data_IF_447422238397
#
_entry.id   IF_447422238397
#
_cell.length_a   1.000
_cell.length_b   1.000
_cell.length_c   1.000
_cell.angle_alpha   90.00
_cell.angle_beta   90.00
_cell.angle_gamma   90.00
#
_symmetry.space_group_name_H-M   'P 1'
#
loop_
_entity.id
_entity.type
_entity.pdbx_description
1 polymer ?
#
# COMPACT_ATOMS: atom_id res chain seq x y z
N UNK A 1 -25.66 13.05 64.93
CA UNK A 1 -24.74 14.52 64.03
C UNK A 1 -24.19 14.19 62.97
N UNK A 2 -24.78 13.80 61.93
CA UNK A 2 -25.71 14.68 61.13
C UNK A 2 -24.68 16.27 60.83
N UNK A 3 -23.65 15.22 59.21
CA UNK A 3 -24.26 16.06 57.97
C UNK A 3 -23.40 15.62 56.53
N UNK A 4 -24.60 15.41 56.04
CA UNK A 4 -23.93 15.00 54.55
C UNK A 4 -23.50 16.74 53.98
N UNK A 5 -23.76 17.21 52.55
CA UNK A 5 -23.36 16.10 51.30
C UNK A 5 -21.84 16.99 50.70
N UNK A 6 -21.63 15.89 49.42
CA UNK A 6 -20.83 16.11 48.27
C UNK A 6 -21.29 17.56 47.58
N UNK A 7 -20.08 18.91 47.28
CA UNK A 7 -20.21 19.80 46.45
C UNK A 7 -19.95 19.55 45.26
N UNK A 8 -20.93 19.91 43.99
CA UNK A 8 -20.64 19.72 42.82
C UNK A 8 -20.10 20.93 42.17
N UNK A 9 -19.74 20.31 40.80
CA UNK A 9 -19.47 21.51 39.83
C UNK A 9 -18.21 21.43 39.37
N UNK A 10 -17.67 21.65 38.26
CA UNK A 10 -18.47 21.72 36.96
C UNK A 10 -16.83 21.56 35.66
N UNK A 11 -17.15 20.98 34.88
CA UNK A 11 -17.40 21.25 33.81
C UNK A 11 -16.33 21.92 33.02
N UNK A 12 -15.36 21.09 31.70
CA UNK A 12 -14.44 21.67 30.97
C UNK A 12 -14.09 20.19 30.10
N UNK A 13 -15.15 19.43 29.35
CA UNK A 13 -15.67 20.04 27.95
C UNK A 13 -14.27 18.95 26.97
N UNK A 14 -14.67 18.14 26.98
CA UNK A 14 -13.44 17.19 25.80
C UNK A 14 -13.43 18.29 24.25
N UNK A 15 -12.20 18.73 23.67
CA UNK A 15 -11.97 19.32 22.81
C UNK A 15 -11.30 18.00 22.32
N UNK A 16 -12.02 17.30 20.69
CA UNK A 16 -11.76 16.66 20.26
C UNK A 16 -10.49 16.90 19.16
N UNK A 17 -9.25 17.60 19.88
CA UNK A 17 -8.36 17.97 18.84
C UNK A 17 -6.87 17.38 19.38
N UNK A 18 -6.34 16.36 19.41
CA UNK A 18 -4.88 15.88 18.90
C UNK A 18 -4.95 14.84 18.73
N UNK A 19 -3.81 14.43 17.66
CA UNK A 19 -3.24 13.97 16.78
C UNK A 19 -2.71 12.42 16.78
N UNK A 20 -3.69 11.99 15.59
CA UNK A 20 -3.32 10.77 15.23
C UNK A 20 -1.82 10.45 15.17
N UNK A 21 -1.48 9.93 15.86
CA UNK A 21 0.08 9.47 16.49
C UNK A 21 0.16 8.17 15.77
N UNK A 22 0.83 7.73 14.22
CA UNK A 22 0.93 6.35 14.07
C UNK A 22 2.25 5.42 14.21
N UNK A 23 1.21 4.82 15.21
CA UNK A 23 2.01 3.77 15.65
C UNK A 23 2.34 2.58 14.59
N UNK A 24 3.67 2.91 14.46
CA UNK A 24 4.37 1.54 13.84
C UNK A 24 4.17 0.22 14.67
N UNK A 25 3.32 -0.68 14.38
CA UNK A 25 2.69 -2.34 15.07
C UNK A 25 3.91 -2.92 15.11
N UNK A 26 4.15 -2.87 16.22
CA UNK A 26 4.97 -3.83 17.16
C UNK A 26 4.76 -4.73 16.76
N UNK A 27 5.58 -5.52 15.98
CA UNK A 27 5.59 -7.30 15.53
C UNK A 27 5.41 -7.71 17.00
N UNK A 28 4.85 -8.71 17.65
CA UNK A 28 5.19 -9.10 18.77
C UNK A 28 6.30 -10.36 18.53
N UNK A 29 7.30 -10.13 19.08
CA UNK A 29 8.64 -11.10 19.04
C UNK A 29 8.49 -12.73 19.41
N UNK A 30 7.55 -12.70 20.12
CA UNK A 30 6.54 -14.32 20.41
C UNK A 30 6.23 -15.07 19.17
N UNK A 31 5.68 -14.04 18.44
CA UNK A 31 4.91 -14.53 17.71
C UNK A 31 6.59 -15.10 16.18
N UNK A 32 7.54 -14.32 16.23
CA UNK A 32 8.36 -14.83 15.27
C UNK A 32 9.04 -15.83 16.00
N UNK A 33 9.68 -16.22 17.52
CA UNK A 33 9.91 -17.15 18.22
C UNK A 33 9.26 -18.16 17.74
N UNK A 34 8.26 -18.32 18.06
CA UNK A 34 6.96 -19.42 17.65
C UNK A 34 7.28 -19.97 16.22
N UNK A 35 7.21 -19.16 15.42
CA UNK A 35 7.45 -19.82 14.15
C UNK A 35 8.74 -20.11 13.96
N UNK A 36 9.86 -20.03 13.89
CA UNK A 36 11.26 -20.47 14.33
C UNK A 36 11.22 -21.59 14.60
N UNK A 37 10.82 -21.78 15.92
CA UNK A 37 10.57 -22.99 16.56
C UNK A 37 9.82 -24.31 15.88
N UNK A 38 8.55 -23.78 15.50
CA UNK A 38 7.32 -24.77 14.69
C UNK A 38 8.42 -25.07 13.40
N UNK A 39 9.13 -24.01 12.62
CA UNK A 39 9.32 -24.60 11.25
C UNK A 39 10.82 -25.34 11.83
N UNK A 40 11.43 -25.31 12.50
CA UNK A 40 12.92 -25.81 13.09
C UNK A 40 12.10 -27.82 13.64
N UNK A 41 11.31 -27.46 14.30
CA UNK A 41 10.20 -29.08 14.73
C UNK A 41 9.62 -29.67 13.22
N UNK A 42 9.33 -28.98 12.69
CA UNK A 42 8.41 -29.57 11.34
C UNK A 42 10.08 -30.31 10.15
N UNK A 43 10.67 -29.49 10.33
CA UNK A 43 12.36 -29.50 9.41
C UNK A 43 12.61 -31.45 9.83
N UNK A 44 12.19 -31.28 11.02
CA UNK A 44 13.03 -32.61 11.88
C UNK A 44 11.95 -33.94 11.85
N UNK A 45 10.67 -33.38 11.73
CA UNK A 45 9.57 -34.27 11.89
C UNK A 45 9.05 -34.41 10.34
N UNK A 46 9.64 -33.86 8.93
CA UNK A 46 9.07 -33.73 7.93
C UNK A 46 10.19 -33.95 6.80
N UNK A 47 11.71 -34.37 7.13
CA UNK A 47 12.27 -34.02 6.14
C UNK A 47 12.79 -33.84 5.25
N UNK A 48 11.70 -35.20 4.70
CA UNK A 48 11.41 -35.58 2.92
C UNK A 48 10.84 -34.86 2.30
N UNK A 49 9.50 -33.99 2.89
CA UNK A 49 8.69 -33.05 2.22
C UNK A 49 8.80 -31.84 2.72
N UNK A 50 9.77 -31.16 3.62
CA UNK A 50 10.38 -29.97 3.90
C UNK A 50 11.86 -30.12 2.37
N UNK A 51 12.29 -31.30 2.43
CA UNK A 51 13.52 -30.85 1.11
C UNK A 51 12.75 -30.80 -0.36
N UNK A 52 11.19 -31.33 -0.37
CA UNK A 52 10.85 -31.34 -1.73
C UNK A 52 10.17 -30.02 -2.01
N UNK A 53 9.82 -29.54 -0.78
CA UNK A 53 8.57 -28.20 -0.38
C UNK A 53 10.12 -26.84 -0.88
N UNK A 54 11.30 -27.14 -0.59
CA UNK A 54 12.17 -26.05 -0.31
C UNK A 54 12.68 -26.09 -2.17
N UNK A 55 12.90 -27.15 -2.45
CA UNK A 55 13.41 -27.09 -3.96
C UNK A 55 12.36 -26.98 -4.69
N UNK A 56 11.26 -27.19 -4.38
CA UNK A 56 9.87 -26.93 -5.61
C UNK A 56 8.98 -25.83 -5.53
N UNK A 57 9.69 -25.23 -4.00
CA UNK A 57 9.24 -23.21 -4.12
C UNK A 57 10.56 -22.50 -4.97
N UNK A 58 11.67 -23.28 -5.24
CA UNK A 58 12.30 -22.30 -5.97
C UNK A 58 11.62 -21.16 -7.13
N UNK A 59 10.98 -21.43 -7.96
CA UNK A 59 9.97 -20.90 -8.66
C UNK A 59 9.37 -19.55 -7.92
N UNK A 60 8.46 -19.88 -6.73
CA UNK A 60 8.59 -18.35 -5.96
C UNK A 60 9.23 -17.67 -5.31
N UNK A 61 10.72 -17.58 -5.00
CA UNK A 61 11.91 -17.56 -5.16
C UNK A 61 12.09 -16.43 -6.19
N UNK A 62 12.28 -17.29 -7.24
CA UNK A 62 12.40 -15.97 -8.92
C UNK A 62 11.35 -15.41 -8.39
N UNK A 63 10.30 -15.37 -8.55
CA UNK A 63 9.02 -14.74 -8.36
C UNK A 63 8.56 -13.49 -7.05
N UNK A 64 10.36 -13.55 -6.13
CA UNK A 64 10.31 -12.87 -5.47
C UNK A 64 11.25 -12.28 -5.79
N UNK A 65 12.42 -12.59 -6.80
CA UNK A 65 13.44 -11.40 -6.79
C UNK A 65 12.60 -10.39 -8.36
N UNK A 66 11.65 -10.91 -8.85
CA UNK A 66 11.52 -10.38 -9.92
C UNK A 66 10.62 -8.95 -9.85
N UNK A 67 9.57 -9.55 -8.87
CA UNK A 67 8.68 -8.74 -7.90
C UNK A 67 9.43 -7.66 -7.11
N UNK A 68 9.19 -6.25 -8.04
CA UNK A 68 9.86 -4.53 -7.72
C UNK A 68 8.74 -3.76 -6.78
N UNK A 69 7.10 -4.72 -7.08
CA UNK A 69 6.28 -3.57 -6.25
C UNK A 69 6.08 -3.65 -4.86
N UNK A 70 6.05 -2.64 -3.74
CA UNK A 70 6.47 -2.32 -2.82
C UNK A 70 5.29 -3.47 -1.79
N UNK A 71 4.07 -3.58 -2.04
CA UNK A 71 3.70 -4.47 -1.58
C UNK A 71 3.32 -6.28 -2.15
N UNK A 72 4.54 -6.32 -3.10
CA UNK A 72 4.73 -7.59 -3.61
C UNK A 72 3.55 -8.55 -4.22
N UNK A 73 2.66 -7.83 -4.82
CA UNK A 73 1.63 -8.97 -4.86
C UNK A 73 1.65 -9.73 -6.22
N UNK A 74 2.73 -10.05 -7.19
CA UNK A 74 3.15 -10.99 -7.92
C UNK A 74 3.73 -12.41 -7.27
N UNK A 75 4.48 -11.38 -5.85
CA UNK A 75 4.84 -13.13 -4.99
C UNK A 75 4.00 -13.41 -4.74
N UNK A 76 3.15 -13.14 -4.12
CA UNK A 76 1.62 -13.97 -3.24
C UNK A 76 1.18 -14.76 -4.18
N UNK A 77 1.11 -13.83 -5.10
CA UNK A 77 -0.07 -15.24 -6.00
C UNK A 77 0.59 -16.08 -6.85
N UNK A 78 1.75 -16.11 -7.15
CA UNK A 78 2.63 -16.73 -7.50
C UNK A 78 2.98 -17.88 -6.62
N UNK A 79 3.11 -17.68 -5.20
CA UNK A 79 3.46 -18.46 -4.03
C UNK A 79 2.63 -19.34 -3.82
N UNK A 80 1.39 -18.77 -3.87
CA UNK A 80 -0.03 -19.34 -3.22
C UNK A 80 -0.17 -20.69 -5.04
N UNK A 81 -0.31 -20.06 -6.01
CA UNK A 81 -0.30 -21.00 -7.19
C UNK A 81 0.77 -22.04 -7.02
N UNK A 82 2.12 -21.68 -6.97
CA UNK A 82 3.33 -22.36 -7.06
C UNK A 82 3.31 -23.71 -5.84
N UNK A 83 2.72 -23.29 -4.69
CA UNK A 83 2.35 -23.96 -3.37
C UNK A 83 1.29 -25.29 -3.84
N UNK A 84 0.54 -24.61 -4.46
CA UNK A 84 -0.72 -25.54 -5.12
C UNK A 84 -0.44 -27.08 -6.11
N UNK A 85 0.80 -26.34 -6.56
CA UNK A 85 1.41 -27.19 -7.46
C UNK A 85 2.28 -28.12 -6.99
N UNK A 86 3.23 -27.08 -5.95
CA UNK A 86 3.69 -28.47 -5.00
C UNK A 86 3.56 -29.34 -3.92
N UNK A 87 2.21 -29.02 -3.20
CA UNK A 87 1.45 -29.88 -2.71
C UNK A 87 0.99 -30.55 -3.56
N UNK A 88 0.78 -31.38 -4.54
CA UNK A 88 0.26 -31.96 -5.45
C UNK A 88 1.54 -33.46 -5.88
N UNK A 89 2.52 -32.61 -5.94
CA UNK A 89 3.41 -33.56 -6.06
C UNK A 89 4.20 -34.20 -4.34
N UNK A 90 3.54 -32.83 -3.63
CA UNK A 90 3.76 -33.73 -2.38
C UNK A 90 3.43 -34.25 -2.17
N UNK A 91 1.78 -35.05 -2.40
CA UNK A 91 0.82 -35.73 -2.28
C UNK A 91 0.86 -37.11 -2.62
N UNK A 92 1.74 -37.48 -3.76
CA UNK A 92 2.31 -38.33 -4.70
C UNK A 92 3.55 -39.32 -3.78
N UNK A 93 4.22 -38.36 -2.73
CA UNK A 93 5.24 -38.60 -1.66
C UNK A 93 4.68 -39.33 -0.96
N UNK A 94 3.70 -38.40 -0.35
CA UNK A 94 2.78 -39.56 0.96
C UNK A 94 2.14 -40.29 0.33
N UNK A 95 1.61 -40.97 -0.61
CA UNK A 95 0.76 -41.92 -1.26
C UNK A 95 1.70 -42.78 -1.48
N UNK A 96 3.13 -42.94 -1.71
CA UNK A 96 4.22 -43.78 -1.51
C UNK A 96 5.49 -43.93 -0.47
N UNK A 97 6.09 -44.52 -0.69
CA UNK A 97 6.92 -44.69 0.43
C UNK A 97 7.63 -43.04 0.99
N UNK A 98 7.34 -42.87 2.72
CA UNK A 98 7.93 -41.58 3.36
C UNK A 98 9.37 -41.76 3.29
N UNK A 99 10.59 -41.74 2.27
CA UNK A 99 11.51 -41.51 2.49
C UNK A 99 12.69 -40.86 1.52
N UNK A 100 13.95 -40.42 1.93
CA UNK A 100 14.32 -39.46 1.11
C UNK A 100 15.03 -39.53 -0.02
N UNK A 101 14.90 -41.43 -0.45
CA UNK A 101 15.06 -41.62 -1.92
C UNK A 101 14.11 -41.04 -2.76
N UNK A 102 12.83 -41.62 -2.21
CA UNK A 102 11.74 -41.52 -2.72
C UNK A 102 11.50 -39.48 -3.35
N UNK A 103 12.06 -38.99 -2.21
CA UNK A 103 11.41 -37.69 -2.56
C UNK A 103 12.49 -36.86 -3.91
N UNK A 104 13.73 -37.30 -3.40
CA UNK A 104 15.10 -37.29 -4.44
C UNK A 104 14.27 -37.60 -6.07
N UNK A 105 13.59 -38.98 -6.30
CA UNK A 105 13.51 -40.16 -7.33
C UNK A 105 12.20 -38.61 -7.91
N UNK A 106 11.11 -38.14 -7.38
CA UNK A 106 10.54 -37.63 -7.50
C UNK A 106 10.80 -36.19 -7.96
N UNK A 107 11.60 -35.37 -7.68
CA UNK A 107 12.73 -34.60 -7.88
C UNK A 107 13.00 -34.11 -9.56
N UNK A 108 13.72 -35.42 -9.42
CA UNK A 108 14.30 -35.98 -11.20
C UNK A 108 13.64 -36.26 -12.06
N UNK A 109 12.23 -36.65 -11.73
CA UNK A 109 11.35 -36.78 -12.73
C UNK A 109 10.71 -35.34 -13.22
N UNK A 110 10.90 -35.51 -14.66
CA UNK A 110 10.79 -34.06 -15.35
C UNK A 110 8.95 -33.66 -15.13
N UNK A 111 8.46 -34.77 -15.03
CA UNK A 111 6.62 -34.28 -15.42
C UNK A 111 6.12 -33.56 -13.83
N UNK A 112 7.27 -33.73 -13.20
CA UNK A 112 6.99 -33.14 -11.52
C UNK A 112 7.55 -31.57 -11.40
N UNK A 113 8.23 -31.43 -11.95
CA UNK A 113 8.61 -30.02 -12.83
C UNK A 113 8.00 -29.29 -13.96
N UNK A 114 7.34 -30.07 -14.48
CA UNK A 114 6.00 -29.25 -15.47
C UNK A 114 4.83 -28.93 -14.34
N UNK A 115 4.67 -29.64 -13.35
CA UNK A 115 3.62 -29.53 -12.63
C UNK A 115 3.91 -28.33 -11.76
N UNK A 116 4.85 -28.09 -11.03
CA UNK A 116 5.60 -27.07 -10.33
C UNK A 116 5.45 -25.88 -10.90
N UNK A 117 6.44 -25.93 -12.41
CA UNK A 117 7.03 -24.15 -13.32
C UNK A 117 5.79 -24.23 -13.61
N UNK A 118 4.66 -25.05 -14.36
CA UNK A 118 3.82 -24.75 -14.67
C UNK A 118 2.19 -23.82 -13.98
N UNK A 119 2.26 -24.20 -12.31
CA UNK A 119 1.32 -23.78 -11.52
C UNK A 119 1.93 -22.33 -11.11
N UNK A 120 3.70 -22.08 -10.67
CA UNK A 120 4.35 -21.08 -10.75
C UNK A 120 4.03 -19.87 -12.21
N UNK A 121 3.71 -20.56 -13.60
CA UNK A 121 3.80 -19.78 -14.38
C UNK A 121 1.94 -19.13 -14.54
N UNK A 122 1.06 -20.04 -14.15
CA UNK A 122 -0.02 -19.87 -14.06
C UNK A 122 -0.31 -18.64 -13.25
N UNK A 123 0.17 -18.53 -11.93
CA UNK A 123 0.16 -17.77 -10.78
C UNK A 123 0.32 -16.13 -11.37
N UNK A 124 1.49 -16.05 -12.35
CA UNK A 124 2.06 -14.82 -13.06
C UNK A 124 0.97 -14.66 -14.03
N UNK A 125 0.19 -15.29 -15.25
CA UNK A 125 -0.88 -15.25 -15.99
C UNK A 125 -1.98 -14.58 -15.35
N UNK A 126 -2.33 -14.99 -14.17
CA UNK A 126 -3.03 -14.77 -13.31
C UNK A 126 -2.94 -13.05 -12.95
N UNK A 127 -1.39 -12.75 -12.30
CA UNK A 127 -1.14 -11.62 -11.73
C UNK A 127 -1.69 -10.70 -12.89
N UNK A 128 -1.03 -10.87 -14.42
CA UNK A 128 -0.94 -9.92 -15.57
C UNK A 128 -2.73 -9.78 -16.00
N UNK A 129 -3.85 -11.20 -15.52
CA UNK A 129 -5.41 -11.01 -16.21
C UNK A 129 -6.30 -10.39 -15.37
N UNK A 130 -5.46 -10.38 -13.97
CA UNK A 130 -6.40 -9.60 -13.35
C UNK A 130 -6.87 -8.06 -13.04
N UNK A 131 -5.53 -7.28 -13.58
CA UNK A 131 -5.85 -5.99 -13.61
C UNK A 131 -6.87 -5.59 -15.13
N UNK A 132 -6.60 -6.59 -15.50
CA UNK A 132 -6.91 -6.14 -17.54
C UNK A 132 -8.29 -6.33 -17.02
N UNK A 133 -8.93 -7.21 -16.02
CA UNK A 133 -10.37 -7.67 -15.62
C UNK A 133 -11.06 -6.66 -15.01
N UNK A 134 -10.13 -6.55 -14.28
CA UNK A 134 -10.72 -5.02 -13.27
C UNK A 134 -11.00 -3.70 -14.02
N UNK A 135 -10.10 -3.39 -15.02
CA UNK A 135 -10.15 -2.05 -15.33
C UNK A 135 -11.80 -2.07 -16.64
N UNK A 136 -11.96 -3.66 -16.92
CA UNK A 136 -13.32 -3.35 -17.62
C UNK A 136 -14.46 -3.24 -16.95
N UNK A 137 -14.09 -4.08 -15.81
CA UNK A 137 -15.48 -3.46 -14.88
C UNK A 137 -15.62 -2.48 -14.20
N UNK A 138 -14.64 -1.79 -14.13
CA UNK A 138 -14.24 -0.22 -13.37
C UNK A 138 -15.15 0.47 -14.73
N UNK A 139 -15.14 0.31 -15.60
CA UNK A 139 -15.55 1.22 -16.59
C UNK A 139 -17.15 0.72 -17.14
N UNK A 140 -17.07 -0.16 -17.11
CA UNK A 140 -18.84 -0.84 -16.92
C UNK A 140 -19.78 -0.11 -15.60
N UNK A 141 -18.98 -0.80 -14.54
CA UNK A 141 -19.46 0.15 -13.45
C UNK A 141 -19.73 1.27 -13.39
N UNK A 142 -19.10 2.23 -13.89
CA UNK A 142 -19.01 3.41 -14.16
C UNK A 142 -19.96 3.94 -14.96
N UNK A 143 -20.15 3.21 -16.13
CA UNK A 143 -21.29 3.61 -17.06
C UNK A 143 -22.70 3.08 -16.13
N UNK A 144 -23.18 2.49 -14.93
CA UNK A 144 -24.22 1.83 -14.87
C UNK A 144 -24.71 3.51 -14.07
N UNK A 145 -23.11 3.89 -13.03
CA UNK A 145 -23.59 4.99 -11.95
C UNK A 145 -23.58 6.10 -13.16
N UNK A 146 -23.10 6.25 -14.24
CA UNK A 146 -23.05 7.62 -14.92
C UNK A 146 -25.03 7.84 -15.68
N UNK A 147 -25.39 6.65 -16.00
CA UNK A 147 -26.21 6.10 -16.24
C UNK A 147 -27.69 6.66 -15.21
N UNK A 148 -27.90 6.09 -14.20
CA UNK A 148 -28.50 6.25 -13.11
C UNK A 148 -28.05 8.04 -12.54
N UNK A 149 -27.56 8.52 -12.37
CA UNK A 149 -27.06 9.66 -12.57
C UNK A 149 -27.82 10.79 -13.60
N UNK A 150 -27.64 10.34 -14.89
CA UNK A 150 -28.34 10.97 -15.81
C UNK A 150 -29.73 10.94 -15.87
N UNK A 151 -30.44 10.11 -15.44
CA UNK A 151 -31.76 9.36 -15.39
C UNK A 151 -32.42 10.62 -14.11
N UNK A 152 -31.70 10.46 -12.76
CA UNK A 152 -32.03 11.28 -11.99
C UNK A 152 -32.00 12.65 -12.54
N UNK A 153 -30.77 13.12 -12.99
CA UNK A 153 -30.53 14.46 -13.81
C UNK A 153 -31.89 14.90 -15.15
N UNK A 154 -32.31 14.20 -15.31
CA UNK A 154 -33.47 14.28 -16.59
C UNK A 154 -34.86 14.28 -15.80
N UNK A 155 -35.09 13.52 -14.70
CA UNK A 155 -36.41 13.51 -13.66
C UNK A 155 -36.08 15.29 -13.26
N UNK A 156 -35.20 15.82 -12.42
CA UNK A 156 -35.28 16.84 -11.84
C UNK A 156 -35.30 18.22 -13.38
N UNK A 157 -34.86 17.52 -13.97
CA UNK A 157 -35.25 18.72 -14.86
C UNK A 157 -36.70 18.63 -15.89
N UNK A 158 -37.35 17.30 -15.86
CA UNK A 158 -38.65 17.60 -15.98
C UNK A 158 -39.52 17.98 -14.54
N UNK A 159 -39.14 17.74 -13.92
CA UNK A 159 -39.76 18.71 -12.55
C UNK A 159 -39.73 20.29 -12.07
N UNK A 160 -38.36 20.78 -12.12
CA UNK A 160 -37.76 22.23 -12.11
C UNK A 160 -37.34 22.34 -13.28
N UNK A 161 -37.12 22.08 -14.46
CA UNK A 161 -37.06 23.05 -15.75
C UNK A 161 -35.34 22.88 -16.16
N UNK A 162 -35.18 23.13 -17.18
CA UNK A 162 -33.71 23.50 -18.10
C UNK A 162 -32.36 23.84 -17.06
N UNK A 163 -33.10 24.84 -15.96
CA UNK A 163 -32.30 25.64 -14.90
C UNK A 163 -30.94 24.51 -14.04
N UNK A 164 -31.56 24.01 -13.78
CA UNK A 164 -30.62 22.80 -13.20
C UNK A 164 -29.29 21.81 -13.71
N UNK A 165 -29.34 22.17 -14.68
CA UNK A 165 -28.46 21.40 -16.14
C UNK A 165 -26.93 22.49 -15.60
N UNK A 166 -26.96 23.22 -14.69
CA UNK A 166 -25.48 23.49 -14.34
C UNK A 166 -24.33 22.34 -13.99
N UNK A 167 -23.07 22.40 -14.88
CA UNK A 167 -21.93 22.14 -14.63
C UNK A 167 -21.27 23.18 -13.47
N UNK A 168 -22.02 22.81 -12.15
CA UNK A 168 -21.12 23.66 -11.05
C UNK A 168 -19.45 23.73 -11.67
N UNK A 169 -18.80 25.23 -11.59
CA UNK A 169 -17.39 25.80 -11.79
C UNK A 169 -17.23 25.20 -10.84
N UNK A 170 -17.04 24.03 -10.48
CA UNK A 170 -16.02 23.32 -9.43
C UNK A 170 -14.62 24.01 -9.31
N UNK A 171 -13.80 24.09 -10.44
CA UNK A 171 -12.92 25.13 -10.81
C UNK A 171 -13.00 26.51 -10.20
N UNK A 172 -14.34 27.31 -10.16
CA UNK A 172 -14.58 28.58 -9.81
C UNK A 172 -14.46 28.69 -8.16
N UNK A 173 -15.35 27.54 -7.72
CA UNK A 173 -15.29 27.55 -6.19
C UNK A 173 -14.28 26.51 -5.31
N UNK A 174 -13.41 26.39 -6.11
CA UNK A 174 -12.05 25.97 -5.78
C UNK A 174 -11.38 27.40 -5.77
N UNK A 175 -10.94 28.09 -6.60
CA UNK A 175 -10.67 29.15 -6.77
C UNK A 175 -11.01 30.03 -5.36
N UNK A 176 -11.97 29.68 -5.47
CA UNK A 176 -12.98 31.10 -4.01
C UNK A 176 -12.96 30.49 -2.92
N UNK A 177 -12.50 28.79 -2.47
CA UNK A 177 -11.91 28.34 -1.60
C UNK A 177 -10.33 28.34 -1.21
N UNK A 178 -9.32 28.34 -2.23
CA UNK A 178 -8.10 28.73 -2.06
C UNK A 178 -8.26 30.09 -1.96
N UNK A 179 -8.32 30.80 -0.95
CA UNK A 179 -7.93 32.38 -0.70
C UNK A 179 -6.77 32.39 -0.69
N UNK A 180 -5.96 33.41 -1.33
CA UNK A 180 -4.96 33.92 -2.17
C UNK A 180 -3.53 32.85 -1.41
N UNK A 181 -3.09 31.63 -2.08
CA UNK A 181 -1.95 31.23 -1.66
C UNK A 181 -0.55 31.90 -1.42
N UNK A 182 -0.82 31.90 -0.44
CA UNK A 182 0.63 33.21 0.40
C UNK A 182 1.49 32.15 -0.43
N UNK A 183 2.33 31.78 -1.36
CA UNK A 183 3.57 31.19 -1.56
C UNK A 183 5.25 31.69 -0.62
N UNK A 184 5.11 31.47 0.92
CA UNK A 184 6.18 32.04 1.57
C UNK A 184 7.44 31.90 1.00
N UNK A 185 7.56 31.34 -0.37
CA UNK A 185 8.75 31.81 -1.25
C UNK A 185 9.49 32.76 -1.84
N UNK A 186 8.01 33.55 -2.68
CA UNK A 186 7.88 35.02 -2.94
C UNK A 186 8.06 35.88 -1.82
N UNK A 187 7.54 36.40 -0.68
CA UNK A 187 7.82 37.10 0.49
C UNK A 187 9.39 37.22 1.33
N UNK A 188 9.48 36.15 1.74
CA UNK A 188 11.01 35.88 1.35
C UNK A 188 12.23 36.48 0.81
N UNK A 189 12.04 36.13 -0.27
CA UNK A 189 12.93 36.63 -1.68
C UNK A 189 13.03 38.63 -1.58
N UNK A 190 11.52 39.21 -1.79
CA UNK A 190 11.20 40.24 -1.83
C UNK A 190 11.59 41.10 -0.53
N UNK A 191 12.12 40.59 0.85
CA UNK A 191 12.09 40.83 2.01
C UNK A 191 13.55 41.32 1.98
N UNK A 192 13.99 39.62 1.58
CA UNK A 192 16.05 39.27 1.67
C UNK A 192 16.24 40.87 0.87
N UNK A 193 15.76 40.88 -0.54
CA UNK A 193 16.46 41.76 -1.10
C UNK A 193 16.44 43.04 -0.91
N UNK A 194 15.01 43.59 -0.23
CA UNK A 194 14.73 45.17 0.17
C UNK A 194 15.92 44.95 1.75
N UNK A 195 15.85 44.15 2.39
CA UNK A 195 16.74 44.30 3.58
C UNK A 195 18.25 44.12 3.40
N UNK A 196 18.73 43.86 2.20
CA UNK A 196 20.88 43.86 1.46
C UNK A 196 20.42 45.50 1.00
N UNK A 197 19.51 45.67 -0.21
CA UNK A 197 19.64 47.16 -0.58
C UNK A 197 19.51 47.82 0.47
N UNK A 198 18.74 48.03 1.78
CA UNK A 198 18.75 48.66 2.56
C UNK A 198 19.66 49.12 3.52
N UNK A 199 21.08 47.74 3.55
CA UNK A 199 21.95 47.38 4.38
C UNK A 199 23.00 47.82 3.67
N UNK A 200 22.86 47.75 2.27
CA UNK A 200 23.81 48.81 1.37
C UNK A 200 23.90 50.30 1.49
N UNK A 201 22.47 50.68 1.40
CA UNK A 201 22.54 52.06 1.64
C UNK A 201 23.20 53.17 2.94
N UNK A 202 23.10 51.87 4.18
CA UNK A 202 23.35 52.03 5.40
C UNK A 202 24.87 51.70 6.04
N UNK A 203 25.43 51.16 5.07
CA UNK A 203 27.27 50.74 5.38
C UNK A 203 27.53 52.21 4.20
N UNK A 204 29.02 52.76 4.90
CA UNK A 204 29.50 53.71 4.26
C UNK A 204 30.61 53.21 3.18
N UNK A 205 30.71 53.56 2.09
CA UNK A 205 31.39 53.26 0.94
C UNK A 205 32.49 52.90 1.03
N UNK A 206 33.10 53.14 2.25
CA UNK A 206 34.97 53.01 2.66
C UNK A 206 34.35 51.23 3.41
N UNK A 207 33.68 51.01 3.61
CA UNK A 207 33.49 49.93 4.39
C UNK A 207 33.19 48.61 4.53
N UNK A 208 32.22 48.62 2.90
CA UNK A 208 31.47 47.87 1.70
C UNK A 208 32.63 47.66 0.75
N UNK A 209 33.82 48.31 0.31
CA UNK A 209 34.90 48.23 -0.01
C UNK A 209 36.12 47.00 0.14
N UNK A 210 36.19 47.02 1.91
CA UNK A 210 36.97 46.54 2.69
C UNK A 210 36.23 44.93 2.76
N UNK A 211 35.08 45.02 2.81
CA UNK A 211 34.24 43.24 3.25
C UNK A 211 34.29 42.33 1.70
N UNK A 212 34.09 42.90 0.48
CA UNK A 212 34.05 42.40 -0.29
C UNK A 212 35.59 42.25 -1.32
N UNK A 213 36.62 42.43 -0.82
CA UNK A 213 37.88 42.45 -0.76
C UNK A 213 38.37 40.96 -0.22
N UNK A 214 38.05 40.45 0.47
CA UNK A 214 38.06 38.83 1.88
C UNK A 214 37.04 38.17 0.73
#
# INVERSE_FOLDING_TARGET
MAQAPKKKNAGAQDDPAKGAASGKPKRSAGFFTFVMIGSILMTVLFKETVLLLTIGMIPTGVAYLIDTHPRRHATKTVAWANLAGALIVALELWKGEISLSSAIDLLQNPMNWLIMLGSATIGWIIHWIVPLMVLRYLSMSMEMRRRTMREKQKEMEKEWGTQVRGKAPLEELAELEAGPIIDDETTETDEEEAMERAREEAMDDETYAEFKKQ
#
